data_IF_088771337156
#
_entry.id   IF_088771337156
#
_cell.length_a   1.000
_cell.length_b   1.000
_cell.length_c   1.000
_cell.angle_alpha   90.00
_cell.angle_beta   90.00
_cell.angle_gamma   90.00
#
_symmetry.space_group_name_H-M   'P 1'
#
loop_
_entity.id
_entity.type
_entity.pdbx_description
1 polymer ?
#
# COMPACT_ATOMS: atom_id res chain seq x y z
N UNK A 1 -3.16 3.25 -23.74
CA UNK A 1 -1.45 1.91 -23.77
C UNK A 1 -0.95 1.91 -22.69
N UNK A 2 -1.13 1.37 -21.64
CA UNK A 2 0.08 1.54 -20.77
C UNK A 2 0.48 0.04 -21.06
N UNK A 3 2.11 0.34 -21.59
CA UNK A 3 3.08 -0.58 -21.86
C UNK A 3 2.62 -1.67 -20.61
N UNK A 4 2.40 -2.89 -20.27
CA UNK A 4 1.76 -3.52 -19.32
C UNK A 4 2.90 -4.63 -18.86
N UNK A 5 4.39 -4.39 -18.92
CA UNK A 5 5.42 -4.38 -18.28
C UNK A 5 5.72 -3.54 -17.28
N UNK A 6 5.19 -2.14 -17.57
CA UNK A 6 5.50 -0.79 -16.48
C UNK A 6 4.57 -1.06 -15.77
N UNK A 7 2.95 -1.46 -15.97
CA UNK A 7 2.03 -1.58 -15.00
C UNK A 7 2.13 -2.72 -13.81
N UNK A 8 3.09 -3.94 -14.27
CA UNK A 8 3.49 -5.14 -13.19
C UNK A 8 4.45 -4.58 -12.17
N UNK A 9 5.78 -4.08 -13.00
CA UNK A 9 7.08 -3.10 -12.14
C UNK A 9 5.96 -2.04 -11.07
N UNK A 10 5.20 -1.57 -11.33
CA UNK A 10 4.75 -0.32 -10.14
C UNK A 10 4.28 -1.18 -9.71
N UNK A 11 3.50 -2.37 -9.53
CA UNK A 11 2.91 -3.19 -8.67
C UNK A 11 3.66 -3.63 -7.92
N UNK A 12 4.72 -4.14 -8.29
CA UNK A 12 6.05 -4.72 -7.68
C UNK A 12 6.81 -3.82 -6.30
N UNK A 13 6.63 -2.17 -6.64
CA UNK A 13 6.94 -1.27 -6.11
C UNK A 13 6.45 -0.97 -5.18
N UNK A 14 5.04 -0.93 -5.41
CA UNK A 14 3.89 -0.60 -4.01
C UNK A 14 3.91 -1.79 -3.15
N UNK A 15 4.28 -2.96 -3.57
CA UNK A 15 4.15 -4.15 -2.44
C UNK A 15 5.81 -4.02 -1.54
N UNK A 16 6.86 -3.51 -2.31
CA UNK A 16 8.14 -3.63 -1.73
C UNK A 16 7.74 -2.28 -0.61
N UNK A 17 7.36 -1.30 -0.81
CA UNK A 17 7.02 -0.01 0.15
C UNK A 17 5.69 -0.66 1.26
N UNK A 18 4.81 -1.63 1.34
CA UNK A 18 3.74 -2.01 2.29
C UNK A 18 4.73 -2.55 2.85
N UNK A 19 5.31 -3.24 2.50
CA UNK A 19 6.75 -4.57 3.37
C UNK A 19 7.26 -3.66 3.92
N UNK A 20 7.80 -2.68 3.79
CA UNK A 20 8.68 -0.92 4.36
C UNK A 20 8.38 -0.87 5.43
N UNK A 21 6.78 -0.16 5.42
CA UNK A 21 5.86 -0.40 6.37
C UNK A 21 5.47 -1.03 7.42
N UNK A 22 6.09 -1.84 7.79
CA UNK A 22 5.77 -2.87 8.67
C UNK A 22 6.92 -2.40 9.88
N UNK A 23 8.08 -1.88 9.20
CA UNK A 23 8.95 -1.36 10.30
C UNK A 23 9.41 0.09 10.75
N UNK A 24 7.93 1.06 10.33
CA UNK A 24 7.85 2.11 10.36
C UNK A 24 7.22 2.41 12.33
N UNK A 25 8.05 3.71 12.50
CA UNK A 25 7.47 4.11 14.23
C UNK A 25 5.84 3.91 13.92
N UNK A 26 5.30 3.42 15.23
CA UNK A 26 4.02 3.59 15.50
C UNK A 26 3.92 5.31 15.49
N UNK A 27 3.04 5.77 15.41
CA UNK A 27 2.26 7.22 15.86
C UNK A 27 0.94 7.40 16.43
N UNK A 28 0.39 7.62 17.46
CA UNK A 28 -0.66 8.20 17.48
C UNK A 28 -1.25 9.52 17.08
N UNK A 29 -1.80 10.12 16.83
CA UNK A 29 -2.20 11.50 16.53
C UNK A 29 -3.75 11.50 17.63
N UNK A 30 -3.02 12.13 18.52
CA UNK A 30 -4.45 12.96 19.71
C UNK A 30 -5.52 14.26 18.94
N UNK A 31 -6.32 14.19 18.44
CA UNK A 31 -6.97 15.72 18.21
C UNK A 31 -8.00 15.90 19.68
N UNK A 32 -7.26 17.03 20.20
CA UNK A 32 -8.01 16.83 21.52
C UNK A 32 -8.87 18.45 20.96
N UNK A 33 -10.34 18.42 21.22
CA UNK A 33 -10.98 19.80 21.13
C UNK A 33 -11.26 20.46 22.16
N UNK A 34 -10.75 21.35 22.28
CA UNK A 34 -11.78 22.63 23.72
C UNK A 34 -12.24 23.28 22.93
N UNK A 35 -13.32 24.20 23.85
CA UNK A 35 -14.21 24.95 23.39
C UNK A 35 -13.50 26.33 22.61
N UNK A 36 -12.28 26.46 22.76
CA UNK A 36 -11.28 27.58 22.57
C UNK A 36 -10.49 27.14 21.18
N UNK A 37 -10.28 25.88 21.43
CA UNK A 37 -8.71 25.80 20.53
C UNK A 37 -8.76 24.21 19.88
N UNK A 38 -7.98 23.96 18.90
CA UNK A 38 -8.37 22.32 18.12
C UNK A 38 -6.27 22.43 18.37
N UNK A 39 -6.08 21.56 19.41
CA UNK A 39 -4.64 21.02 19.27
C UNK A 39 -4.56 19.65 19.16
N UNK A 40 -3.53 19.32 18.19
CA UNK A 40 -2.96 18.16 17.52
C UNK A 40 -1.97 17.44 18.62
N UNK A 41 -2.17 16.43 19.45
CA UNK A 41 -0.79 15.88 19.96
C UNK A 41 -0.19 14.60 19.71
N UNK A 42 0.62 14.69 18.64
CA UNK A 42 1.28 12.55 18.42
C UNK A 42 2.11 12.41 19.53
N UNK A 43 1.77 11.40 20.21
CA UNK A 43 2.52 10.64 20.86
C UNK A 43 3.12 9.59 20.58
N UNK A 44 4.88 9.09 20.04
CA UNK A 44 5.41 8.52 19.18
C UNK A 44 5.66 7.15 20.30
N UNK A 45 5.00 6.06 20.05
CA UNK A 45 4.69 4.81 20.64
C UNK A 45 6.02 4.13 20.52
N UNK A 46 6.72 3.73 19.32
CA UNK A 46 8.08 3.00 19.35
C UNK A 46 7.93 2.15 18.05
N UNK A 47 8.93 0.91 17.32
CA UNK A 47 8.41 0.89 16.65
C UNK A 47 7.50 -0.83 16.33
N UNK A 48 7.12 -0.89 15.66
CA UNK A 48 5.84 -1.92 16.08
C UNK A 48 5.86 -3.34 16.13
N UNK A 49 7.31 -4.04 15.85
CA UNK A 49 7.77 -5.05 16.62
C UNK A 49 7.77 -5.08 17.66
N UNK A 50 8.20 -3.81 18.54
CA UNK A 50 8.76 -3.92 20.07
C UNK A 50 7.53 -3.75 20.69
N UNK A 51 6.11 -2.93 20.37
CA UNK A 51 4.73 -2.67 20.76
C UNK A 51 4.17 -4.34 21.06
N UNK A 52 4.57 -5.07 19.88
CA UNK A 52 3.56 -6.39 19.84
C UNK A 52 4.50 -7.50 20.85
N UNK A 53 5.83 -7.46 20.76
CA UNK A 53 6.98 -8.09 21.65
C UNK A 53 6.46 -8.14 23.20
N UNK A 54 5.75 -6.70 23.15
CA UNK A 54 5.87 -6.59 24.81
C UNK A 54 6.85 -5.87 25.22
N UNK A 55 8.19 -5.41 24.64
CA UNK A 55 9.72 -5.37 24.66
C UNK A 55 9.94 -4.05 24.90
N UNK A 56 8.99 -3.16 25.54
CA UNK A 56 8.95 -1.95 25.34
C UNK A 56 8.36 -1.31 26.86
N UNK A 57 9.63 -0.78 27.68
CA UNK A 57 9.78 -0.51 28.61
C UNK A 57 8.94 0.71 29.46
N UNK A 58 7.59 0.42 28.93
CA UNK A 58 6.26 1.67 29.12
C UNK A 58 6.72 2.58 30.70
N UNK A 59 6.98 1.72 31.28
CA UNK A 59 7.99 2.67 32.93
C UNK A 59 8.90 4.23 32.75
N UNK A 60 9.25 4.16 31.53
CA UNK A 60 10.39 5.62 31.59
C UNK A 60 9.33 6.27 31.22
N UNK A 61 8.23 6.30 30.60
CA UNK A 61 7.49 7.71 30.04
C UNK A 61 6.60 7.33 30.58
N UNK A 62 5.66 8.97 31.31
CA UNK A 62 4.39 8.64 32.06
C UNK A 62 3.33 8.76 30.77
N UNK A 63 3.38 9.45 29.76
CA UNK A 63 2.44 9.33 28.60
C UNK A 63 2.49 8.29 27.73
N UNK A 64 3.56 7.35 27.71
CA UNK A 64 3.47 6.07 27.09
C UNK A 64 2.97 5.02 28.08
N UNK A 65 2.85 5.17 29.61
CA UNK A 65 2.20 4.12 30.45
C UNK A 65 1.01 4.56 30.31
N UNK A 66 0.28 5.74 30.34
CA UNK A 66 -1.25 5.87 30.30
C UNK A 66 -2.08 5.10 29.17
N UNK A 67 -0.87 5.73 27.95
CA UNK A 67 -1.63 4.91 26.46
C UNK A 67 -1.18 4.10 25.70
N UNK A 68 -0.90 2.83 26.77
CA UNK A 68 -0.14 1.60 26.41
C UNK A 68 -1.15 0.79 25.24
N UNK A 69 -2.83 0.98 25.64
CA UNK A 69 -3.87 -0.27 24.65
C UNK A 69 -3.87 0.72 23.68
N UNK A 70 -4.07 2.26 23.62
CA UNK A 70 -4.17 2.59 22.56
C UNK A 70 -2.90 2.47 21.35
N UNK A 71 -1.61 2.07 22.16
CA UNK A 71 -0.66 2.26 21.07
C UNK A 71 -0.45 0.82 20.61
N UNK A 72 -1.21 -0.47 21.11
CA UNK A 72 -1.26 -1.82 20.68
C UNK A 72 -2.18 -1.56 19.56
N UNK A 73 -3.59 -0.88 20.32
CA UNK A 73 -4.25 -1.29 19.42
C UNK A 73 -4.10 -0.67 18.11
N UNK A 74 -3.41 0.44 17.96
CA UNK A 74 -2.90 1.55 16.29
C UNK A 74 -1.66 0.38 16.16
N UNK A 75 -1.13 -0.57 16.67
CA UNK A 75 0.19 -1.19 15.59
C UNK A 75 -1.10 -2.27 15.52
N UNK A 76 -1.84 -2.80 16.36
CA UNK A 76 -2.78 -4.18 15.43
C UNK A 76 -2.79 -3.21 14.00
N UNK A 77 -4.02 -2.40 14.31
CA UNK A 77 -4.30 -1.81 13.53
C UNK A 77 -3.82 -1.55 11.74
N UNK A 78 -2.59 -1.09 12.48
CA UNK A 78 -1.51 -1.08 11.63
C UNK A 78 -0.94 -2.45 10.27
N UNK A 79 -0.88 -3.60 11.32
CA UNK A 79 -0.70 -4.75 10.73
C UNK A 79 -1.45 -4.55 10.05
N UNK A 80 -3.02 -4.87 10.48
CA UNK A 80 -3.87 -5.82 9.58
C UNK A 80 -4.03 -4.66 8.42
N UNK A 81 -3.59 -3.65 8.24
CA UNK A 81 -4.02 -2.93 6.90
C UNK A 81 -2.82 -2.86 6.27
N UNK A 82 -1.59 -3.18 6.60
CA UNK A 82 -1.03 -3.71 5.64
C UNK A 82 -1.00 -5.16 5.12
N UNK A 83 -1.59 -6.04 6.00
CA UNK A 83 -1.83 -7.73 5.79
C UNK A 83 -3.09 -7.16 4.46
N UNK A 84 -3.73 -6.12 4.26
CA UNK A 84 -5.07 -6.48 3.90
C UNK A 84 -4.07 -5.35 2.68
N UNK A 85 -3.61 -4.36 2.54
CA UNK A 85 -2.71 -4.00 1.33
C UNK A 85 -1.38 -5.01 1.00
N UNK A 86 -1.58 -5.80 1.51
CA UNK A 86 -0.45 -6.73 0.30
C UNK A 86 -1.50 -8.06 0.03
N UNK A 87 -2.55 -8.34 0.93
CA UNK A 87 -3.44 -9.28 -0.53
C UNK A 87 -4.00 -8.60 -1.33
N UNK A 88 -4.39 -6.98 -1.19
CA UNK A 88 -5.29 -6.29 -2.22
C UNK A 88 -4.47 -6.35 -3.37
N UNK A 89 -3.10 -5.80 -2.97
CA UNK A 89 -2.04 -5.78 -4.25
C UNK A 89 -1.97 -7.02 -5.12
N UNK A 90 -1.35 -8.35 -4.50
CA UNK A 90 -1.65 -9.33 -5.21
C UNK A 90 -2.75 -9.94 -5.48
N UNK A 91 -4.10 -9.71 -5.04
CA UNK A 91 -5.06 -10.00 -6.16
C UNK A 91 -5.28 -9.15 -7.39
N UNK A 92 -5.14 -7.88 -7.34
CA UNK A 92 -4.57 -6.79 -8.01
C UNK A 92 -3.63 -7.01 -9.19
N UNK A 93 -2.31 -7.85 -8.50
CA UNK A 93 -1.15 -8.18 -9.80
C UNK A 93 -2.06 -9.40 -10.98
N UNK A 94 -2.92 -10.47 -9.82
CA UNK A 94 -3.12 -11.60 -10.45
C UNK A 94 -4.28 -11.25 -11.79
N UNK A 95 -4.94 -10.13 -11.26
CA UNK A 95 -6.02 -9.57 -12.12
C UNK A 95 -5.30 -8.85 -13.49
N UNK A 96 -3.90 -8.31 -13.24
CA UNK A 96 -3.52 -7.54 -14.20
C UNK A 96 -2.47 -8.18 -15.55
N UNK A 97 -1.99 -9.90 -14.79
CA UNK A 97 -1.72 -10.57 -15.28
C UNK A 97 -2.44 -11.44 -16.08
N UNK A 98 -4.19 -12.05 -15.63
CA UNK A 98 -5.17 -12.29 -16.62
C UNK A 98 -5.54 -11.37 -17.32
N UNK A 99 -5.25 -10.18 -17.43
CA UNK A 99 -6.40 -9.37 -18.40
C UNK A 99 -5.14 -9.04 -19.38
N UNK A 100 -3.88 -9.12 -19.07
CA UNK A 100 -2.44 -9.16 -20.19
C UNK A 100 -2.58 -10.37 -21.10
N UNK A 101 -3.22 -11.48 -20.20
CA UNK A 101 -2.54 -12.84 -20.76
C UNK A 101 -4.03 -12.89 -21.77
N UNK A 102 -5.68 -12.25 -21.00
CA UNK A 102 -6.58 -12.82 -22.32
C UNK A 102 -6.47 -11.47 -22.99
N UNK A 103 -6.08 -10.35 -23.26
CA UNK A 103 -6.20 -9.93 -24.50
C UNK A 103 -5.38 -10.90 -25.46
N UNK A 104 -6.41 -11.26 -26.36
CA UNK A 104 -6.69 -11.69 -27.34
C UNK A 104 -5.12 -11.15 -28.22
N UNK A 105 -4.58 -11.95 -29.21
CA UNK A 105 -4.25 -11.57 -30.52
C UNK A 105 -4.58 -11.09 -31.22
N UNK A 106 -5.16 -9.97 -31.08
CA UNK A 106 -5.18 -8.91 -32.12
C UNK A 106 -4.93 -8.74 -33.69
N UNK A 107 -5.41 -9.89 -34.43
CA UNK A 107 -5.12 -10.11 -35.39
C UNK A 107 -4.01 -9.05 -36.34
N UNK A 108 -3.04 -8.52 -36.12
CA UNK A 108 -2.67 -7.15 -36.76
C UNK A 108 -2.75 -7.02 -37.91
N UNK A 109 -4.15 -6.22 -38.35
CA UNK A 109 -4.69 -5.99 -39.04
C UNK A 109 -3.78 -5.35 -40.29
N UNK A 110 -2.77 -3.94 -39.76
CA UNK A 110 -1.89 -3.37 -40.25
C UNK A 110 -1.15 -4.14 -41.68
N UNK A 111 -1.05 -5.41 -41.96
CA UNK A 111 -0.81 -6.49 -42.58
C UNK A 111 -2.18 -6.24 -43.88
N UNK A 112 -3.24 -6.60 -43.21
CA UNK A 112 -4.60 -6.34 -44.44
C UNK A 112 -4.70 -5.00 -44.77
N UNK A 113 -4.37 -3.88 -44.42
CA UNK A 113 -4.20 -2.12 -43.99
C UNK A 113 -3.68 -2.49 -45.90
N UNK A 114 -2.14 -2.71 -45.02
CA UNK A 114 -0.90 -1.85 -46.10
C UNK A 114 -1.54 -2.79 -47.90
N UNK A 115 -1.65 -3.78 -47.60
CA UNK A 115 -2.27 -4.58 -49.03
C UNK A 115 -3.71 -4.03 -49.56
N UNK A 116 -4.33 -3.75 -48.67
CA UNK A 116 -5.55 -3.15 -49.04
C UNK A 116 -5.07 -1.43 -49.83
N UNK A 117 -4.00 -0.92 -49.19
CA UNK A 117 -3.16 0.56 -49.94
C UNK A 117 -2.79 0.35 -50.93
N UNK A 118 -1.93 -0.80 -51.16
CA UNK A 118 -1.11 -1.23 -51.72
C UNK A 118 -2.01 -1.99 -53.17
N UNK A 119 -2.97 -2.12 -53.11
CA UNK A 119 -4.45 -2.47 -54.00
C UNK A 119 -5.06 -1.25 -54.49
N UNK A 120 -5.18 -0.13 -53.73
CA UNK A 120 -6.12 1.27 -53.85
C UNK A 120 -4.62 2.39 -54.59
N UNK A 121 -3.65 1.71 -54.44
CA UNK A 121 -2.56 2.68 -55.55
C UNK A 121 -2.33 2.43 -56.63
N UNK A 122 -3.22 1.62 -57.40
CA UNK A 122 -2.77 0.92 -58.71
C UNK A 122 -3.72 1.44 -59.51
#
# INVERSE_FOLDING_TARGET
MFKSKYTIVAILIFMIFSISNIFSIVYIEYNAVSLVEYRKYSVECGPLLEILSNNIDFSTNPLLSMNRTSCRNMAIVTLINTFISIIFLTFLLVLVVRLIKNKTETEDLTDLINILKKRNSK
#
